data_IF_782522694195
#
_entry.id   IF_782522694195
#
_cell.length_a   1.000
_cell.length_b   1.000
_cell.length_c   1.000
_cell.angle_alpha   90.00
_cell.angle_beta   90.00
_cell.angle_gamma   90.00
#
_symmetry.space_group_name_H-M   'P 1'
#
loop_
_entity.id
_entity.type
_entity.pdbx_description
1 polymer ?
#
# COMPACT_ATOMS: atom_id res chain seq x y z
N UNK A 1 10.74 24.90 20.66
CA UNK A 1 11.27 25.97 19.28
C UNK A 1 9.51 26.74 19.44
N UNK A 2 9.38 27.96 19.59
CA UNK A 2 8.49 28.82 19.56
C UNK A 2 7.90 28.62 18.44
N UNK A 3 6.51 28.55 17.86
CA UNK A 3 5.56 28.66 16.58
C UNK A 3 6.35 29.98 16.00
N UNK A 4 6.60 30.89 16.39
CA UNK A 4 7.59 32.09 15.97
C UNK A 4 8.49 32.00 15.43
N UNK A 5 9.46 30.98 15.61
CA UNK A 5 10.81 30.69 15.21
C UNK A 5 11.00 29.94 13.76
N UNK A 6 9.98 28.96 13.63
CA UNK A 6 9.65 28.08 12.68
C UNK A 6 9.40 28.43 11.56
N UNK A 7 8.23 29.46 11.37
CA UNK A 7 7.94 30.26 10.62
C UNK A 7 8.50 31.05 9.54
N UNK A 8 9.54 31.83 10.47
CA UNK A 8 11.22 32.01 9.86
C UNK A 8 11.89 31.61 9.69
N UNK A 9 11.97 30.30 9.85
CA UNK A 9 13.00 29.63 8.89
C UNK A 9 12.33 29.23 7.59
N UNK A 10 10.73 29.00 7.27
CA UNK A 10 10.51 28.99 6.09
C UNK A 10 10.28 29.89 5.09
N UNK A 11 10.74 30.78 5.66
CA UNK A 11 10.21 31.79 5.48
C UNK A 11 11.92 32.92 4.99
N UNK A 12 12.20 32.30 5.58
CA UNK A 12 14.37 32.82 5.36
C UNK A 12 14.49 31.68 3.74
N UNK A 13 13.87 30.22 3.85
CA UNK A 13 14.50 29.32 3.42
C UNK A 13 13.54 30.00 1.56
N UNK A 14 12.44 30.38 1.56
CA UNK A 14 11.57 30.83 0.83
C UNK A 14 12.40 32.03 0.15
N UNK A 15 12.76 32.85 0.65
CA UNK A 15 13.43 34.16 0.35
C UNK A 15 15.01 34.16 0.02
N UNK A 16 15.67 33.23 0.01
CA UNK A 16 16.96 32.70 -0.14
C UNK A 16 16.56 31.90 -1.65
N UNK A 17 18.03 30.86 -1.82
CA UNK A 17 17.74 29.97 -2.63
C UNK A 17 17.09 29.24 -3.13
N UNK A 18 16.02 28.53 -2.13
CA UNK A 18 14.95 28.14 -1.55
C UNK A 18 16.01 26.54 -2.48
N UNK A 19 16.85 26.02 -1.38
CA UNK A 19 17.53 24.49 -1.33
C UNK A 19 16.83 23.84 -0.92
N UNK A 20 16.42 22.51 -2.05
CA UNK A 20 16.04 21.20 -0.76
C UNK A 20 16.27 20.63 0.07
N UNK A 21 17.70 20.95 0.46
CA UNK A 21 18.75 20.40 1.29
C UNK A 21 18.28 21.16 2.18
N UNK A 22 18.12 22.35 2.70
CA UNK A 22 17.95 23.48 3.99
C UNK A 22 16.44 23.51 3.81
N UNK A 23 15.50 22.83 3.49
CA UNK A 23 14.77 22.73 3.76
C UNK A 23 14.24 22.24 5.07
N UNK A 24 13.23 23.14 5.66
CA UNK A 24 12.81 22.43 7.19
C UNK A 24 11.76 21.50 7.33
N UNK A 25 12.21 20.32 7.22
CA UNK A 25 11.03 19.76 6.91
C UNK A 25 10.75 18.85 8.69
N UNK A 26 12.13 18.77 9.57
CA UNK A 26 11.48 18.47 10.29
C UNK A 26 10.36 18.66 11.07
N UNK A 27 10.42 20.47 10.92
CA UNK A 27 9.80 21.48 11.97
C UNK A 27 8.70 21.54 10.65
N UNK A 28 8.30 20.90 9.86
CA UNK A 28 7.11 20.88 8.88
C UNK A 28 6.43 19.84 9.41
N UNK A 29 7.05 18.88 9.24
CA UNK A 29 6.49 17.45 10.05
C UNK A 29 6.39 17.11 11.42
N UNK A 30 6.66 18.09 12.60
CA UNK A 30 6.41 18.45 13.57
C UNK A 30 4.78 19.04 13.68
N UNK A 31 4.76 20.35 12.96
CA UNK A 31 3.79 21.17 13.03
C UNK A 31 2.42 20.20 12.68
N UNK A 32 2.59 19.66 11.29
CA UNK A 32 1.19 18.71 11.26
C UNK A 32 1.32 17.64 12.36
N UNK A 33 2.28 17.16 12.80
CA UNK A 33 2.07 15.78 14.03
C UNK A 33 1.30 16.41 15.47
N UNK A 34 1.74 17.75 15.14
CA UNK A 34 1.02 18.37 16.68
C UNK A 34 -0.12 18.40 17.00
N UNK A 35 -0.72 18.25 15.84
CA UNK A 35 -2.29 18.66 15.18
C UNK A 35 -3.05 18.10 14.30
N UNK A 36 -2.74 17.51 13.55
CA UNK A 36 -3.41 16.48 12.26
C UNK A 36 -3.66 17.40 11.42
N UNK A 37 -2.92 17.11 9.69
CA UNK A 37 -3.01 17.24 8.73
C UNK A 37 -4.14 18.25 8.64
N UNK A 38 -5.33 17.89 9.08
CA UNK A 38 -6.50 18.19 8.84
C UNK A 38 -6.65 19.73 9.40
N UNK A 39 -5.77 19.95 10.57
CA UNK A 39 -5.88 20.93 11.79
C UNK A 39 -5.41 21.76 11.32
N UNK A 40 -3.74 21.72 10.46
CA UNK A 40 -3.08 22.57 10.26
C UNK A 40 -3.26 24.19 9.91
N UNK A 41 -2.87 25.03 10.65
CA UNK A 41 -3.29 26.59 10.41
C UNK A 41 -3.22 27.36 8.73
N UNK A 42 -4.18 27.63 8.18
CA UNK A 42 -3.94 28.59 6.99
C UNK A 42 -2.89 29.43 6.78
N UNK A 43 -2.35 29.80 7.59
CA UNK A 43 -0.77 30.65 7.22
C UNK A 43 0.03 29.87 6.70
N UNK A 44 0.34 29.04 7.50
CA UNK A 44 1.46 27.63 7.53
C UNK A 44 0.98 26.92 6.34
N UNK A 45 -0.16 26.42 5.86
CA UNK A 45 -0.37 25.99 4.43
C UNK A 45 -0.23 27.31 3.30
N UNK A 46 -0.83 28.34 3.32
CA UNK A 46 -0.05 29.39 1.97
C UNK A 46 1.32 29.50 2.19
N UNK A 47 2.30 29.74 3.27
CA UNK A 47 3.60 29.93 3.03
C UNK A 47 3.68 28.56 3.07
N UNK A 48 3.72 27.25 3.30
CA UNK A 48 4.34 26.00 2.25
C UNK A 48 3.79 25.81 0.56
N UNK A 49 2.41 26.38 0.38
CA UNK A 49 2.08 26.90 -1.04
C UNK A 49 3.08 27.64 -1.82
N UNK A 50 3.01 28.52 -1.04
CA UNK A 50 4.43 29.66 -1.84
C UNK A 50 5.80 29.17 -1.96
N UNK A 51 6.51 28.10 -0.85
CA UNK A 51 7.46 27.41 -0.89
C UNK A 51 7.55 26.67 -2.04
N UNK A 52 6.52 25.69 -2.31
CA UNK A 52 6.32 24.80 -3.26
C UNK A 52 6.44 25.60 -4.99
N UNK A 53 5.71 27.00 -4.77
CA UNK A 53 5.86 27.45 -6.05
C UNK A 53 7.59 27.93 -6.53
N UNK A 54 8.70 27.86 -5.62
CA UNK A 54 10.32 28.08 -5.54
C UNK A 54 10.49 26.86 -5.82
N UNK A 55 10.46 25.79 -6.01
CA UNK A 55 10.90 24.55 -5.91
C UNK A 55 11.16 24.76 -7.33
N UNK A 56 12.82 24.47 -7.41
CA UNK A 56 13.13 24.39 -8.88
C UNK A 56 14.48 23.28 -8.86
N UNK A 57 14.43 23.25 -10.47
CA UNK A 57 15.79 21.51 -10.83
C UNK A 57 14.54 20.25 -10.85
N UNK A 58 15.11 19.26 -11.26
CA UNK A 58 14.42 17.92 -11.78
C UNK A 58 15.20 16.78 -10.72
N UNK A 59 16.44 16.90 -9.88
CA UNK A 59 17.51 16.06 -9.33
C UNK A 59 16.20 15.76 -8.22
N UNK A 60 16.79 14.55 -7.62
CA UNK A 60 16.00 13.49 -6.61
C UNK A 60 15.33 14.53 -5.43
N UNK A 61 16.35 15.60 -5.09
CA UNK A 61 15.95 16.29 -3.86
C UNK A 61 14.74 17.20 -4.38
N UNK A 62 15.18 18.18 -5.41
CA UNK A 62 14.13 19.01 -5.80
C UNK A 62 12.48 17.95 -5.59
N UNK A 63 12.45 16.53 -6.63
CA UNK A 63 11.59 15.79 -6.65
C UNK A 63 11.01 15.24 -5.15
N UNK A 64 12.15 15.08 -4.13
CA UNK A 64 11.70 14.43 -2.88
C UNK A 64 10.65 15.87 -2.38
N UNK A 65 11.32 16.91 -2.64
CA UNK A 65 10.57 18.63 -2.06
C UNK A 65 9.19 18.43 -2.36
N UNK A 66 9.12 18.60 -3.97
CA UNK A 66 7.94 18.87 -4.66
C UNK A 66 7.16 17.41 -4.09
N UNK A 67 7.07 16.28 -4.47
CA UNK A 67 6.23 15.10 -3.74
C UNK A 67 6.11 15.13 -2.19
N UNK A 68 6.74 15.98 -0.96
CA UNK A 68 6.45 16.03 0.62
C UNK A 68 5.84 17.17 0.27
N UNK A 69 5.55 18.51 -0.38
CA UNK A 69 5.02 19.52 -0.19
C UNK A 69 3.18 19.04 -1.03
N UNK A 70 3.09 18.57 -1.86
CA UNK A 70 2.23 17.40 -2.34
C UNK A 70 1.60 16.69 -1.67
N UNK A 71 1.90 16.57 -1.48
CA UNK A 71 1.10 15.43 -0.20
C UNK A 71 1.17 15.95 1.20
N UNK A 72 1.83 17.30 1.83
CA UNK A 72 1.80 18.17 2.80
C UNK A 72 0.05 19.14 2.01
N UNK A 73 0.18 19.34 1.09
CA UNK A 73 -1.54 20.64 0.89
C UNK A 73 -2.17 19.73 0.00
N UNK A 74 -2.08 18.59 0.28
CA UNK A 74 -3.17 17.66 -0.59
C UNK A 74 -4.22 18.36 -0.41
N UNK A 75 -5.12 18.59 0.92
CA UNK A 75 -6.45 19.19 1.35
C UNK A 75 -6.17 20.75 1.23
N UNK A 76 -5.28 21.21 1.57
CA UNK A 76 -5.29 22.67 1.05
C UNK A 76 -5.84 22.83 -0.39
N UNK A 77 -5.23 22.01 -1.53
CA UNK A 77 -5.61 21.99 -2.91
C UNK A 77 -7.26 21.27 -3.08
N UNK A 78 -7.64 20.86 -2.50
CA UNK A 78 -8.83 19.91 -2.14
C UNK A 78 -8.49 18.95 -3.69
N UNK A 79 -7.13 18.33 -3.14
CA UNK A 79 -6.29 16.57 -4.37
C UNK A 79 -5.95 15.65 -3.40
N UNK A 80 -6.92 15.83 -2.30
CA UNK A 80 -6.75 15.00 -1.46
C UNK A 80 -7.56 13.29 -1.71
N UNK A 81 -6.85 12.63 -1.96
CA UNK A 81 -7.10 11.09 -1.97
C UNK A 81 -6.31 10.22 -1.36
N UNK A 82 -6.67 8.78 -1.89
CA UNK A 82 -6.27 7.58 -0.68
C UNK A 82 -4.58 8.01 -1.27
N UNK A 83 -4.10 7.70 -2.07
CA UNK A 83 -2.39 7.92 -2.82
C UNK A 83 -2.00 8.88 -1.94
N UNK A 84 -2.80 10.37 -1.85
CA UNK A 84 -2.16 11.47 -0.89
C UNK A 84 -2.11 11.34 0.60
N UNK A 85 -3.31 10.79 0.89
CA UNK A 85 -3.21 10.22 1.83
C UNK A 85 -2.32 9.43 2.63
N UNK A 86 -1.84 8.24 1.87
CA UNK A 86 -1.03 7.60 2.08
C UNK A 86 0.97 7.87 1.79
N UNK A 87 0.61 8.81 1.06
CA UNK A 87 1.84 9.39 0.96
C UNK A 87 2.67 8.58 0.23
N UNK A 88 2.01 7.83 -1.28
CA UNK A 88 2.41 6.53 -1.61
C UNK A 88 4.27 6.84 -2.51
N UNK A 89 3.80 8.33 -3.50
CA UNK A 89 4.99 9.08 -3.86
C UNK A 89 6.67 8.86 -3.22
N UNK A 90 6.29 9.62 -1.95
CA UNK A 90 7.18 9.77 -0.77
C UNK A 90 8.10 8.28 -0.81
N UNK A 91 7.21 7.35 -1.10
CA UNK A 91 7.54 5.59 -0.58
C UNK A 91 8.43 5.08 -1.89
N UNK A 92 8.20 6.03 -2.89
CA UNK A 92 8.21 5.30 -4.33
C UNK A 92 7.41 4.06 -5.09
N UNK A 93 6.67 3.86 -4.41
CA UNK A 93 5.47 2.89 -4.45
C UNK A 93 4.69 3.62 -5.85
N UNK A 94 4.52 2.54 -7.00
CA UNK A 94 3.97 2.75 -8.38
C UNK A 94 2.37 3.80 -8.34
N UNK A 95 2.31 4.92 -8.44
CA UNK A 95 0.88 5.55 -8.08
C UNK A 95 0.67 6.45 -9.55
N UNK A 96 1.02 5.65 -10.50
CA UNK A 96 0.53 5.88 -11.86
C UNK A 96 1.35 7.35 -13.47
N UNK A 97 2.00 8.39 -12.82
CA UNK A 97 2.90 8.99 -13.29
C UNK A 97 4.29 8.19 -13.81
N UNK A 98 4.88 7.51 -13.23
CA UNK A 98 6.35 6.25 -13.28
C UNK A 98 5.62 5.48 -12.73
N UNK A 99 5.54 4.70 -14.02
CA UNK A 99 5.82 2.91 -14.33
C UNK A 99 6.57 2.58 -14.72
N UNK A 100 7.95 2.45 -13.83
CA UNK A 100 9.23 1.50 -14.03
C UNK A 100 8.81 0.14 -15.42
N UNK A 101 9.31 0.27 -16.37
CA UNK A 101 9.24 -0.88 -17.23
C UNK A 101 9.47 -1.98 -16.39
N UNK A 102 8.57 -3.02 -16.92
CA UNK A 102 8.47 -4.52 -15.72
C UNK A 102 10.00 -5.04 -15.94
N UNK A 103 11.06 -4.58 -15.02
CA UNK A 103 12.69 -5.66 -15.26
C UNK A 103 12.47 -5.90 -13.46
N UNK A 104 11.77 -6.63 -13.12
CA UNK A 104 11.76 -7.33 -11.80
C UNK A 104 12.96 -8.71 -11.70
N UNK A 105 14.15 -8.31 -11.82
CA UNK A 105 15.15 -9.09 -11.33
C UNK A 105 14.93 -9.39 -9.84
N UNK A 106 15.95 -9.86 -9.15
CA UNK A 106 16.20 -9.85 -7.51
C UNK A 106 16.34 -9.00 -6.71
N UNK A 107 16.66 -7.83 -7.17
CA UNK A 107 16.77 -6.41 -6.67
C UNK A 107 15.60 -5.83 -6.52
N UNK A 108 14.34 -5.97 -7.48
CA UNK A 108 13.32 -5.38 -6.79
C UNK A 108 12.27 -6.12 -6.43
N UNK A 109 12.55 -7.43 -6.07
CA UNK A 109 11.93 -8.26 -5.16
C UNK A 109 12.70 -8.00 -3.89
N UNK A 110 14.02 -7.94 -3.11
CA UNK A 110 14.13 -7.60 -2.11
C UNK A 110 14.21 -6.13 -1.61
N UNK A 111 14.27 -5.51 -2.55
CA UNK A 111 13.64 -3.97 -2.40
C UNK A 111 12.43 -3.79 -1.67
N UNK A 112 11.36 -4.31 -2.31
CA UNK A 112 9.99 -4.73 -2.12
C UNK A 112 9.63 -4.95 -0.45
N UNK A 113 10.88 -6.59 -0.30
CA UNK A 113 10.62 -7.18 1.02
C UNK A 113 11.50 -5.97 2.38
N UNK A 114 12.19 -5.24 1.73
CA UNK A 114 12.88 -4.46 2.46
C UNK A 114 12.34 -3.31 2.98
N UNK A 115 10.84 -2.53 1.89
CA UNK A 115 10.11 -1.37 2.29
C UNK A 115 9.62 -1.95 3.17
N UNK A 116 8.44 -3.42 2.93
CA UNK A 116 7.82 -4.04 3.31
C UNK A 116 8.30 -4.42 5.27
N UNK A 117 9.03 -4.57 5.09
CA UNK A 117 9.92 -4.80 6.90
C UNK A 117 9.65 -3.78 7.40
N UNK A 118 10.57 -2.62 6.66
CA UNK A 118 10.44 -1.26 7.06
C UNK A 118 9.34 -0.90 7.79
N UNK A 119 8.03 -0.48 6.96
CA UNK A 119 6.95 0.18 6.87
C UNK A 119 6.32 -0.65 8.37
N UNK A 120 6.63 -1.73 8.61
CA UNK A 120 5.89 -3.12 9.58
C UNK A 120 6.94 -2.73 10.74
N UNK A 121 8.14 -2.36 10.77
CA UNK A 121 8.87 -2.43 12.08
C UNK A 121 8.75 -0.70 12.15
N UNK A 122 8.75 0.06 11.39
CA UNK A 122 8.14 1.25 11.64
C UNK A 122 6.93 1.60 12.61
N UNK A 123 5.76 0.84 12.50
CA UNK A 123 4.72 0.60 13.22
C UNK A 123 5.02 0.08 14.79
N UNK A 124 5.86 -0.76 14.87
CA UNK A 124 6.31 -1.96 16.04
C UNK A 124 6.92 -0.58 17.25
N UNK A 125 8.08 0.63 16.16
CA UNK A 125 8.64 1.52 16.56
C UNK A 125 8.04 2.45 17.47
N UNK A 126 7.33 2.71 16.37
CA UNK A 126 5.92 3.45 17.50
C UNK A 126 5.67 3.03 18.74
N UNK A 127 4.90 1.85 18.66
CA UNK A 127 4.50 1.25 19.86
C UNK A 127 5.31 1.10 20.81
N UNK A 128 6.51 0.56 20.56
CA UNK A 128 7.20 0.88 21.26
C UNK A 128 7.98 2.07 22.63
N UNK A 129 8.01 3.26 21.41
CA UNK A 129 7.75 4.60 21.68
C UNK A 129 6.99 5.05 22.42
N UNK A 130 6.01 4.86 22.20
CA UNK A 130 4.36 5.17 22.85
C UNK A 130 4.01 4.87 23.99
N UNK A 131 4.90 3.06 23.85
CA UNK A 131 4.72 2.24 25.77
C UNK A 131 6.25 2.98 26.47
N UNK A 132 7.09 3.46 25.82
CA UNK A 132 7.90 3.67 26.68
C UNK A 132 8.14 4.87 27.01
N UNK A 133 6.89 5.58 26.74
CA UNK A 133 6.53 7.36 27.07
C UNK A 133 7.51 8.44 26.35
N UNK A 134 8.50 7.58 25.43
CA UNK A 134 9.74 8.54 24.90
C UNK A 134 8.61 9.29 23.57
N UNK A 135 7.96 9.13 23.22
CA UNK A 135 7.41 10.07 22.05
C UNK A 135 5.72 10.45 22.51
N UNK A 136 5.69 11.85 21.99
CA UNK A 136 4.60 12.77 22.06
C UNK A 136 3.61 12.21 21.05
N UNK A 137 4.21 11.97 20.50
CA UNK A 137 2.90 11.52 18.68
C UNK A 137 1.82 10.82 19.22
N UNK A 138 0.53 11.53 18.12
CA UNK A 138 -0.56 11.27 18.15
C UNK A 138 -1.14 10.41 19.64
N UNK A 139 -1.12 11.44 20.61
CA UNK A 139 -1.87 11.22 22.43
C UNK A 139 -2.94 10.59 22.30
N UNK A 140 -3.78 10.66 21.40
CA UNK A 140 -5.11 10.33 21.46
C UNK A 140 -5.37 8.94 21.76
N UNK A 141 -6.35 8.07 22.49
CA UNK A 141 -7.02 7.20 22.58
C UNK A 141 -6.08 6.10 22.87
N UNK A 142 -4.84 6.24 22.80
CA UNK A 142 -3.65 5.10 23.55
C UNK A 142 -4.37 4.01 23.74
N UNK A 143 -3.84 2.59 23.43
CA UNK A 143 -3.99 0.91 23.30
C UNK A 143 -3.48 1.01 24.98
N UNK A 144 -4.16 0.38 25.73
CA UNK A 144 -4.15 -0.35 26.82
C UNK A 144 -2.92 -1.34 26.43
N UNK A 145 -2.00 -1.79 27.67
CA UNK A 145 -0.77 -2.81 27.63
C UNK A 145 -0.84 -3.96 26.66
N UNK A 146 -2.13 -4.71 27.23
CA UNK A 146 -2.33 -6.10 26.93
C UNK A 146 -2.62 -5.47 24.86
N UNK A 147 -3.02 -5.16 24.50
CA UNK A 147 -3.32 -4.43 23.21
C UNK A 147 -1.73 -4.35 22.40
N UNK A 148 -0.90 -3.34 23.12
CA UNK A 148 0.21 -3.60 22.85
C UNK A 148 1.50 -4.39 22.61
N UNK A 149 1.02 -5.36 23.25
CA UNK A 149 1.50 -6.22 23.69
C UNK A 149 1.35 -7.40 22.30
N UNK A 150 0.33 -7.36 21.83
CA UNK A 150 -0.33 -7.97 20.93
C UNK A 150 0.12 -7.77 20.20
N UNK A 151 0.25 -6.31 19.58
CA UNK A 151 0.65 -5.70 18.35
C UNK A 151 2.43 -5.69 18.19
N UNK A 152 2.62 -6.38 19.26
CA UNK A 152 4.01 -6.78 19.19
C UNK A 152 4.72 -7.98 18.49
N UNK A 153 3.61 -8.62 18.63
CA UNK A 153 3.86 -10.13 18.22
C UNK A 153 3.01 -10.16 16.90
N UNK A 154 2.46 -9.26 16.68
CA UNK A 154 1.66 -9.78 15.33
C UNK A 154 2.23 -8.86 14.34
N UNK A 155 2.89 -7.68 15.26
CA UNK A 155 4.00 -7.12 13.93
C UNK A 155 5.35 -7.78 13.09
N UNK A 156 6.00 -8.39 14.24
CA UNK A 156 6.65 -9.26 14.53
C UNK A 156 6.71 -10.65 13.57
N UNK A 157 5.35 -11.21 13.72
CA UNK A 157 4.81 -12.15 12.52
C UNK A 157 4.45 -11.45 11.40
N UNK A 158 3.84 -10.21 10.97
CA UNK A 158 4.17 -9.92 9.82
C UNK A 158 4.92 -9.41 9.06
N UNK A 159 6.49 -9.04 9.49
CA UNK A 159 7.34 -9.12 8.91
C UNK A 159 7.98 -10.48 8.63
N UNK A 160 7.82 -11.25 9.42
CA UNK A 160 8.79 -12.64 9.70
C UNK A 160 8.36 -13.30 7.68
N UNK A 161 7.55 -12.82 7.29
CA UNK A 161 8.01 -13.96 5.60
C UNK A 161 8.72 -12.85 4.91
N UNK A 162 8.95 -11.74 4.81
CA UNK A 162 9.66 -10.72 4.00
C UNK A 162 10.68 -11.00 5.03
N UNK A 163 11.43 -11.03 6.04
CA UNK A 163 12.92 -11.00 6.62
C UNK A 163 13.07 -13.10 6.19
N UNK A 164 12.51 -13.30 5.99
CA UNK A 164 12.61 -15.01 5.58
C UNK A 164 13.50 -15.25 4.08
N UNK A 165 12.72 -13.89 3.15
CA UNK A 165 13.11 -13.92 1.50
C UNK A 165 14.24 -13.10 1.57
N UNK A 166 14.73 -12.17 2.82
CA UNK A 166 16.19 -11.39 2.62
C UNK A 166 17.14 -12.32 3.21
N UNK A 167 16.52 -13.66 4.14
CA UNK A 167 17.45 -14.34 4.61
C UNK A 167 18.21 -14.07 6.12
N UNK A 168 16.75 -13.05 6.97
CA UNK A 168 17.04 -12.31 7.51
C UNK A 168 16.28 -13.18 9.30
N UNK A 169 15.81 -14.27 9.05
CA UNK A 169 14.92 -14.53 10.03
C UNK A 169 16.00 -15.12 11.38
N UNK A 170 17.11 -15.83 11.15
CA UNK A 170 17.67 -15.98 12.57
C UNK A 170 18.33 -14.31 13.17
N UNK A 171 17.90 -13.34 12.83
CA UNK A 171 18.30 -12.08 13.82
C UNK A 171 17.53 -12.23 15.12
N UNK A 172 16.00 -12.86 14.44
CA UNK A 172 15.03 -12.19 15.73
C UNK A 172 14.72 -12.96 16.79
N UNK A 173 15.32 -12.41 18.20
CA UNK A 173 14.96 -13.22 19.25
C UNK A 173 13.69 -13.60 19.94
N UNK A 174 12.87 -14.34 19.96
CA UNK A 174 11.60 -14.42 20.23
C UNK A 174 11.10 -14.88 22.29
N UNK A 175 12.11 -14.84 22.75
CA UNK A 175 11.80 -14.66 24.02
C UNK A 175 10.76 -13.95 24.96
N UNK A 176 10.45 -13.23 24.47
CA UNK A 176 9.64 -12.12 24.90
C UNK A 176 8.79 -11.57 23.58
N UNK A 177 7.66 -10.80 23.58
CA UNK A 177 6.97 -9.74 22.52
C UNK A 177 7.99 -8.54 22.73
N UNK A 178 8.01 -7.71 23.25
CA UNK A 178 8.92 -6.56 23.32
C UNK A 178 10.32 -6.75 22.83
N UNK A 179 10.92 -7.55 23.15
CA UNK A 179 12.36 -8.92 22.91
C UNK A 179 12.36 -8.62 21.52
N UNK A 180 11.46 -9.59 21.15
CA UNK A 180 11.18 -9.38 19.21
C UNK A 180 11.34 -8.00 18.59
N UNK A 181 9.89 -7.23 18.95
CA UNK A 181 9.88 -5.83 18.35
C UNK A 181 11.04 -5.28 18.49
N UNK A 182 11.95 -4.78 19.97
CA UNK A 182 13.25 -3.88 19.61
C UNK A 182 14.07 -4.86 18.75
N UNK A 183 14.23 -6.28 18.66
CA UNK A 183 15.07 -6.64 18.20
C UNK A 183 14.45 -6.66 16.00
N UNK A 184 13.81 -6.27 15.82
CA UNK A 184 12.97 -5.99 14.80
C UNK A 184 13.15 -4.80 14.12
N UNK A 185 13.12 -3.68 15.24
CA UNK A 185 13.45 -2.17 14.99
C UNK A 185 15.13 -2.11 14.77
N UNK A 186 16.02 -2.49 15.32
CA UNK A 186 17.51 -3.40 15.82
C UNK A 186 17.89 -3.63 13.87
N UNK A 187 17.15 -4.33 13.74
CA UNK A 187 17.39 -4.98 12.82
C UNK A 187 17.29 -4.12 11.16
N UNK A 188 15.61 -3.28 11.22
CA UNK A 188 15.53 -2.49 10.54
C UNK A 188 16.66 -1.62 10.01
N UNK A 189 16.83 -0.65 11.24
CA UNK A 189 18.50 0.21 11.40
C UNK A 189 18.93 -0.27 10.58
N UNK A 190 19.45 -1.30 10.67
CA UNK A 190 20.94 -2.05 10.02
C UNK A 190 20.83 -1.95 8.49
N UNK A 191 19.14 -1.83 8.58
CA UNK A 191 18.77 -2.08 6.42
C UNK A 191 18.42 -0.53 6.13
N UNK A 192 18.31 0.56 7.12
CA UNK A 192 18.27 1.53 6.34
C UNK A 192 19.40 1.95 5.79
N UNK A 193 19.29 2.33 4.23
CA UNK A 193 20.00 3.47 3.99
C UNK A 193 20.53 4.56 4.77
N UNK A 194 21.63 5.31 5.72
CA UNK A 194 21.52 6.21 6.12
C UNK A 194 20.91 7.47 5.79
N UNK A 195 20.59 7.83 6.10
CA UNK A 195 19.71 8.99 5.64
C UNK A 195 18.24 9.14 4.80
N UNK A 196 17.17 8.17 4.36
CA UNK A 196 16.66 7.94 3.83
C UNK A 196 15.11 8.14 4.19
N UNK A 197 14.69 9.80 4.04
CA UNK A 197 13.84 10.30 5.19
C UNK A 197 12.12 9.63 4.44
N UNK A 198 12.31 8.96 3.61
CA UNK A 198 11.13 8.34 3.25
C UNK A 198 9.92 8.02 4.02
N UNK A 199 9.79 7.17 5.23
CA UNK A 199 9.40 6.74 5.90
C UNK A 199 9.07 7.58 6.95
N UNK A 200 9.50 8.65 7.13
CA UNK A 200 8.98 9.93 8.32
C UNK A 200 8.18 11.08 7.56
N UNK A 201 8.77 11.59 6.28
CA UNK A 201 8.13 12.34 5.57
C UNK A 201 6.51 11.51 5.19
N UNK A 202 6.26 10.58 4.70
CA UNK A 202 5.26 9.79 4.48
C UNK A 202 4.34 9.56 5.78
N UNK A 203 4.37 9.55 6.81
CA UNK A 203 3.64 10.07 7.99
C UNK A 203 2.88 11.03 8.07
N UNK A 204 2.14 11.68 7.89
CA UNK A 204 1.30 12.76 8.21
C UNK A 204 -0.19 12.49 8.58
N UNK A 205 -0.72 11.95 9.64
CA UNK A 205 -1.84 11.76 10.14
C UNK A 205 -2.86 13.27 9.48
N UNK A 206 -4.09 12.16 9.64
CA UNK A 206 -5.17 13.57 9.13
C UNK A 206 -5.68 14.32 10.88
N UNK A 207 -5.55 13.10 11.89
CA UNK A 207 -5.85 13.65 13.42
C UNK A 207 -4.46 13.11 14.09
N UNK A 208 -4.80 13.50 15.38
CA UNK A 208 -3.64 13.24 16.89
C UNK A 208 -3.95 11.82 16.91
N UNK A 209 -4.64 10.67 16.97
CA UNK A 209 -5.34 9.99 17.17
C UNK A 209 -4.17 8.51 17.22
N UNK A 210 -4.18 8.03 18.11
CA UNK A 210 -2.86 6.87 17.93
C UNK A 210 -2.78 5.89 16.61
N UNK A 211 -4.28 5.51 16.88
CA UNK A 211 -4.17 3.80 16.08
C UNK A 211 -3.72 4.43 14.40
N UNK A 212 -3.95 5.78 13.83
CA UNK A 212 -3.84 6.42 12.72
C UNK A 212 -2.60 6.02 12.20
N UNK A 213 -1.48 5.93 12.87
CA UNK A 213 -0.17 5.43 12.39
C UNK A 213 0.11 4.03 12.37
N UNK A 214 -0.95 3.10 12.58
CA UNK A 214 -0.84 1.80 12.80
C UNK A 214 -1.60 1.38 11.40
N UNK A 215 -2.63 2.17 11.24
CA UNK A 215 -3.52 2.52 9.71
C UNK A 215 -2.68 3.11 9.11
N UNK A 216 -2.47 3.99 8.67
CA UNK A 216 -1.66 4.37 7.27
C UNK A 216 -0.56 3.47 7.08
N UNK A 217 0.37 2.81 7.91
CA UNK A 217 1.44 1.91 7.97
C UNK A 217 1.51 0.26 7.43
N UNK A 218 0.18 0.32 8.20
CA UNK A 218 -0.67 -1.10 7.24
C UNK A 218 -0.77 -1.10 5.91
N UNK A 219 -1.54 -0.31 5.59
CA UNK A 219 -2.25 0.56 3.82
C UNK A 219 -1.03 0.87 3.53
N UNK A 220 -0.06 1.55 3.54
CA UNK A 220 1.29 1.45 2.84
C UNK A 220 1.74 -0.18 2.25
N UNK A 221 1.72 -0.79 3.15
CA UNK A 221 2.40 -2.05 3.59
C UNK A 221 1.74 -3.31 2.36
N UNK A 222 0.11 -2.72 2.50
CA UNK A 222 -0.51 -3.70 1.43
C UNK A 222 -0.10 -2.78 0.07
N UNK A 223 -0.17 -1.60 -0.45
CA UNK A 223 0.19 -0.75 -1.43
C UNK A 223 1.52 -1.49 -2.39
N UNK A 224 2.37 -1.77 -1.22
CA UNK A 224 3.87 -2.45 -1.64
C UNK A 224 3.62 -3.69 -1.88
N UNK A 225 2.54 -4.52 -0.96
CA UNK A 225 2.75 -5.77 -1.54
C UNK A 225 1.60 -6.18 -2.93
N UNK A 226 0.31 -5.30 -3.10
CA UNK A 226 -0.25 -5.20 -4.55
C UNK A 226 0.81 -4.81 -5.81
N UNK A 227 1.88 -3.68 -5.60
CA UNK A 227 2.61 -3.40 -6.32
C UNK A 227 3.40 -4.42 -6.67
N UNK A 228 3.97 -5.20 -5.73
CA UNK A 228 4.53 -6.40 -6.25
C UNK A 228 4.16 -7.72 -6.93
N UNK A 229 2.72 -8.06 -6.35
CA UNK A 229 1.80 -8.58 -6.70
C UNK A 229 1.63 -8.66 -8.26
N UNK A 230 1.29 -7.01 -8.50
CA UNK A 230 0.98 -6.91 -10.08
C UNK A 230 2.26 -6.72 -11.22
N UNK A 231 3.56 -6.48 -10.61
CA UNK A 231 4.32 -6.93 -11.58
C UNK A 231 4.86 -8.33 -12.03
N UNK A 232 4.39 -8.79 -10.93
CA UNK A 232 5.05 -10.53 -10.95
C UNK A 232 3.89 -11.34 -11.93
N UNK A 233 2.55 -10.32 -12.01
CA UNK A 233 1.46 -10.85 -13.01
C UNK A 233 1.64 -10.58 -14.34
N UNK A 234 2.62 -8.93 -14.66
CA UNK A 234 3.18 -8.89 -16.20
C UNK A 234 3.85 -9.60 -16.29
N UNK A 235 5.11 -9.98 -15.22
CA UNK A 235 6.20 -11.13 -15.66
C UNK A 235 5.54 -12.20 -15.60
N UNK A 236 4.41 -12.75 -15.44
CA UNK A 236 3.02 -14.27 -15.67
C UNK A 236 3.35 -13.93 -17.29
N UNK A 237 2.28 -12.98 -17.55
CA UNK A 237 2.21 -12.91 -19.07
C UNK A 237 3.11 -12.85 -20.12
N UNK A 238 4.32 -11.64 -19.94
CA UNK A 238 5.27 -12.06 -20.54
C UNK A 238 5.97 -13.34 -20.74
N UNK A 239 6.41 -14.21 -19.85
CA UNK A 239 6.88 -15.74 -19.92
C UNK A 239 6.01 -16.48 -20.50
N UNK A 240 4.08 -16.46 -20.23
CA UNK A 240 3.27 -17.62 -20.72
C UNK A 240 3.25 -16.84 -22.33
N UNK A 241 3.72 -15.64 -22.85
CA UNK A 241 3.56 -15.18 -24.36
C UNK A 241 5.08 -15.69 -24.97
N UNK A 242 6.12 -15.82 -24.30
CA UNK A 242 7.39 -15.54 -25.25
C UNK A 242 8.25 -16.22 -24.25
N UNK A 243 8.48 -16.32 -22.72
CA UNK A 243 9.43 -17.08 -22.25
C UNK A 243 8.94 -18.83 -21.49
N UNK A 244 9.80 -19.01 -20.97
CA UNK A 244 9.88 -20.47 -20.40
C UNK A 244 8.68 -20.42 -19.79
N UNK A 245 7.56 -21.64 -19.68
CA UNK A 245 6.59 -21.61 -18.46
C UNK A 245 7.27 -22.10 -17.44
N UNK A 246 7.86 -22.41 -16.88
CA UNK A 246 8.65 -22.69 -15.21
C UNK A 246 8.36 -21.21 -15.18
N UNK A 247 9.04 -20.38 -15.42
CA UNK A 247 9.11 -18.72 -15.28
C UNK A 247 7.71 -18.17 -14.58
N UNK A 248 6.85 -18.86 -15.83
CA UNK A 248 5.74 -18.14 -15.32
C UNK A 248 4.76 -18.83 -14.20
N UNK A 249 5.08 -20.34 -14.22
CA UNK A 249 4.68 -20.87 -12.42
C UNK A 249 5.73 -20.20 -10.96
N UNK A 250 7.04 -19.56 -11.34
CA UNK A 250 7.56 -19.38 -10.54
C UNK A 250 7.12 -18.45 -10.11
N UNK A 251 6.71 -17.15 -11.12
CA UNK A 251 6.40 -15.42 -11.06
C UNK A 251 5.08 -16.32 -10.23
N UNK A 252 4.12 -16.74 -10.44
CA UNK A 252 2.50 -16.64 -10.25
C UNK A 252 2.98 -17.25 -8.29
N UNK A 253 3.78 -18.68 -8.32
CA UNK A 253 4.07 -18.45 -6.95
C UNK A 253 4.42 -17.60 -5.64
N UNK A 254 5.24 -16.77 -6.43
CA UNK A 254 5.90 -15.67 -5.51
C UNK A 254 4.58 -14.76 -5.09
N UNK A 255 4.10 -14.19 -6.58
CA UNK A 255 3.03 -13.84 -6.12
C UNK A 255 1.79 -14.02 -4.93
N UNK A 256 1.44 -15.06 -5.25
CA UNK A 256 1.00 -16.21 -4.27
C UNK A 256 1.29 -15.53 -2.83
N UNK A 257 2.30 -16.06 -2.54
CA UNK A 257 3.66 -15.84 -1.48
C UNK A 257 3.30 -14.71 -0.46
N UNK A 258 3.77 -13.46 -1.64
CA UNK A 258 3.31 -11.61 -1.09
C UNK A 258 1.66 -12.11 -0.67
N UNK A 259 0.74 -12.28 -1.47
CA UNK A 259 -0.63 -12.11 -1.04
C UNK A 259 -1.07 -12.98 0.37
N UNK A 260 -0.23 -14.40 0.88
CA UNK A 260 0.08 -14.90 2.11
C UNK A 260 0.47 -13.91 3.10
N UNK A 261 1.51 -13.13 2.93
CA UNK A 261 2.17 -11.74 3.58
C UNK A 261 0.92 -11.16 4.57
N UNK A 262 -0.13 -10.86 2.96
CA UNK A 262 -1.08 -9.85 3.53
C UNK A 262 -1.88 -10.44 4.68
N UNK A 263 -2.12 -11.64 4.52
CA UNK A 263 -2.96 -12.20 5.40
C UNK A 263 -2.68 -11.80 7.11
N UNK A 264 -1.15 -11.60 7.40
CA UNK A 264 -0.45 -11.13 8.82
C UNK A 264 -0.57 -10.07 9.14
N UNK A 265 -1.17 -8.93 7.82
CA UNK A 265 -1.42 -7.17 8.19
C UNK A 265 -2.88 -6.91 8.71
N UNK A 266 -3.45 -8.33 7.83
CA UNK A 266 -4.88 -8.36 8.63
C UNK A 266 -4.82 -8.17 9.78
N UNK A 267 -4.26 -9.32 10.53
CA UNK A 267 -4.08 -9.68 12.25
C UNK A 267 -3.67 -8.28 12.87
N UNK A 268 -2.82 -8.16 12.83
CA UNK A 268 -2.59 -6.70 13.22
C UNK A 268 -3.47 -5.48 13.17
N UNK A 269 -3.67 -5.43 12.04
CA UNK A 269 -4.93 -3.87 11.67
C UNK A 269 -5.83 -4.43 12.24
N UNK A 270 -6.40 -5.30 12.83
CA UNK A 270 -7.43 -5.54 13.63
C UNK A 270 -7.39 -5.84 14.88
N UNK A 271 -6.24 -5.08 15.72
CA UNK A 271 -5.79 -4.88 16.74
C UNK A 271 -5.66 -3.08 17.00
N UNK A 272 -6.48 -2.51 15.64
CA UNK A 272 -7.00 -0.93 15.73
C UNK A 272 -8.18 -1.17 16.52
N UNK A 273 -8.45 0.07 17.87
CA UNK A 273 -9.80 0.02 18.20
C UNK A 273 -10.83 0.62 17.28
N UNK A 274 -12.35 0.40 17.35
CA UNK A 274 -13.45 0.84 15.94
C UNK A 274 -13.19 2.39 16.96
N UNK A 275 -13.38 3.09 18.00
CA UNK A 275 -13.57 4.26 18.82
C UNK A 275 -12.68 5.18 17.89
N UNK A 276 -11.57 4.32 17.99
CA UNK A 276 -10.60 5.62 17.36
C UNK A 276 -10.47 5.33 16.02
N UNK A 277 -10.17 4.24 15.28
CA UNK A 277 -11.09 4.58 13.56
C UNK A 277 -12.08 5.52 13.18
N UNK A 278 -12.94 5.18 14.41
CA UNK A 278 -14.01 6.24 13.98
C UNK A 278 -14.21 7.40 14.22
N UNK A 279 -13.17 7.98 15.06
CA UNK A 279 -12.63 9.38 15.22
C UNK A 279 -11.58 10.24 14.18
N UNK A 280 -10.54 9.28 13.62
CA UNK A 280 -9.62 9.70 12.62
C UNK A 280 -10.57 9.86 11.02
N UNK A 281 -11.08 8.69 11.19
CA UNK A 281 -12.16 9.10 9.82
C UNK A 281 -13.26 9.97 9.56
N UNK A 282 -13.40 10.64 10.27
CA UNK A 282 -14.09 11.93 10.05
C UNK A 282 -13.86 12.81 9.28
N UNK A 283 -12.17 12.98 9.45
CA UNK A 283 -11.16 13.49 8.88
C UNK A 283 -10.45 13.01 7.23
N UNK A 284 -10.75 11.77 6.97
CA UNK A 284 -10.34 11.16 5.78
C UNK A 284 -11.17 11.11 4.34
N UNK A 285 -12.42 12.06 4.15
CA UNK A 285 -13.21 12.16 3.26
C UNK A 285 -12.33 12.36 2.16
N UNK A 286 -12.69 11.64 0.86
CA UNK A 286 -12.39 12.12 -0.31
C UNK A 286 -11.02 10.93 -0.46
N UNK A 287 -10.49 10.30 0.63
CA UNK A 287 -9.25 8.80 0.85
C UNK A 287 -9.99 8.03 1.09
N UNK A 288 -9.81 6.86 0.30
CA UNK A 288 -10.64 5.52 0.34
C UNK A 288 -10.02 4.31 -0.63
N UNK A 289 -9.85 3.20 0.38
CA UNK A 289 -9.00 1.93 -0.43
C UNK A 289 -9.91 1.55 -1.65
N UNK A 290 -11.04 2.02 -1.92
CA UNK A 290 -11.73 1.81 -2.93
C UNK A 290 -10.76 2.41 -4.17
N UNK A 291 -9.65 3.67 -4.12
CA UNK A 291 -9.21 4.09 -5.19
C UNK A 291 -7.32 3.61 -5.50
N UNK A 292 -7.35 2.44 -4.20
CA UNK A 292 -5.83 1.91 -5.21
C UNK A 292 -5.67 1.08 -5.75
N UNK A 293 -4.77 1.77 -6.98
CA UNK A 293 -4.17 1.87 -8.03
C UNK A 293 -3.69 0.34 -8.61
N UNK A 294 -2.82 -0.04 -7.00
CA UNK A 294 -1.87 -1.52 -7.15
C UNK A 294 -2.65 -2.36 -7.34
N UNK A 295 -4.22 -2.51 -6.33
CA UNK A 295 -4.89 -3.73 -6.42
C UNK A 295 -5.92 -3.35 -7.54
N UNK A 296 -6.24 -2.75 -8.44
CA UNK A 296 -6.97 -2.87 -9.43
C UNK A 296 -6.07 -3.14 -10.64
N UNK A 297 -5.05 -2.93 -10.70
CA UNK A 297 -3.97 -3.56 -11.62
C UNK A 297 -4.05 -5.23 -11.28
N UNK A 298 -4.02 -5.13 -9.94
CA UNK A 298 -3.97 -7.13 -9.57
C UNK A 298 -5.00 -7.79 -10.41
N UNK A 299 -6.06 -6.66 -9.82
CA UNK A 299 -7.95 -7.40 -9.99
C UNK A 299 -7.70 -7.68 -12.34
N UNK A 300 -7.20 -6.26 -12.93
CA UNK A 300 -7.43 -6.43 -14.11
C UNK A 300 -6.29 -6.99 -15.08
N UNK A 301 -5.20 -7.34 -14.40
CA UNK A 301 -4.08 -8.35 -14.72
C UNK A 301 -4.10 -10.12 -14.63
N UNK A 302 -5.25 -10.24 -13.93
CA UNK A 302 -5.74 -11.44 -13.28
C UNK A 302 -6.53 -12.02 -14.84
N UNK A 303 -7.51 -11.04 -15.26
CA UNK A 303 -8.48 -11.64 -16.23
C UNK A 303 -9.02 -9.33 -16.70
N UNK A 304 -9.73 -9.46 -17.63
CA UNK A 304 -10.09 -8.53 -18.56
C UNK A 304 -11.64 -8.47 -17.56
N UNK A 305 -11.79 -7.81 -16.86
CA UNK A 305 -13.04 -7.11 -15.91
C UNK A 305 -14.75 -7.21 -16.58
N UNK A 306 -15.73 -7.28 -16.64
CA UNK A 306 -16.75 -6.91 -17.02
C UNK A 306 -17.36 -5.88 -17.36
N UNK A 307 -18.01 -5.21 -18.34
CA UNK A 307 -18.02 -3.66 -18.20
C UNK A 307 -18.90 -2.63 -17.14
N UNK A 308 -19.92 -4.09 -16.59
CA UNK A 308 -20.72 -3.14 -15.23
C UNK A 308 -19.15 -3.05 -14.14
N UNK A 309 -18.65 -3.53 -14.33
CA UNK A 309 -17.11 -3.95 -13.40
C UNK A 309 -16.28 -2.84 -13.37
N UNK A 310 -15.70 -2.54 -15.07
CA UNK A 310 -14.77 -1.46 -15.52
C UNK A 310 -15.81 0.29 -15.61
N UNK A 311 -17.01 0.32 -15.57
CA UNK A 311 -17.45 1.56 -15.07
C UNK A 311 -17.89 1.65 -13.48
N UNK A 312 -17.36 0.63 -12.77
CA UNK A 312 -17.70 1.09 -11.67
C UNK A 312 -16.87 1.92 -11.18
N UNK A 313 -17.23 2.64 -9.70
CA UNK A 313 -16.80 3.71 -8.84
C UNK A 313 -14.79 3.31 -8.81
N UNK A 314 -14.83 2.18 -8.54
CA UNK A 314 -13.49 1.87 -7.90
C UNK A 314 -12.73 1.70 -9.27
N UNK A 315 -12.92 1.46 -10.76
CA UNK A 315 -12.07 1.62 -12.10
C UNK A 315 -12.32 3.38 -12.59
N UNK A 316 -13.17 3.83 -11.86
CA UNK A 316 -13.46 5.38 -12.48
C UNK A 316 -12.42 6.07 -11.80
N UNK A 317 -12.19 5.96 -10.20
CA UNK A 317 -11.47 6.26 -9.70
C UNK A 317 -9.51 6.24 -10.08
N UNK A 318 -9.55 5.27 -10.50
CA UNK A 318 -8.41 4.73 -11.31
C UNK A 318 -8.29 5.17 -12.85
N UNK A 319 -8.65 6.02 -13.27
CA UNK A 319 -9.11 6.05 -14.80
C UNK A 319 -7.52 5.51 -16.23
N UNK A 320 -6.42 5.26 -15.28
CA UNK A 320 -5.17 5.37 -15.84
C UNK A 320 -4.83 3.71 -16.35
N UNK A 321 -5.67 2.72 -14.98
CA UNK A 321 -5.77 1.31 -15.18
C UNK A 321 -6.66 1.23 -15.94
N UNK A 322 -8.23 1.46 -16.00
CA UNK A 322 -8.63 1.71 -16.70
C UNK A 322 -9.22 1.83 -18.29
N UNK A 323 -8.15 3.35 -18.55
CA UNK A 323 -7.54 3.69 -20.26
C UNK A 323 -6.77 2.07 -20.75
N UNK A 324 -5.91 1.28 -19.79
CA UNK A 324 -5.02 0.63 -19.83
C UNK A 324 -6.16 -0.98 -20.54
N UNK A 325 -7.22 -1.12 -19.40
CA UNK A 325 -8.22 -2.28 -19.67
C UNK A 325 -8.90 -1.88 -21.17
N UNK A 326 -9.03 -0.99 -21.43
CA UNK A 326 -9.94 -0.31 -22.76
C UNK A 326 -8.73 -0.44 -24.08
N UNK A 327 -7.54 -0.36 -23.97
CA UNK A 327 -7.02 -0.74 -24.55
C UNK A 327 -6.39 -1.75 -25.03
N UNK A 328 -6.52 -2.74 -24.48
CA UNK A 328 -6.73 -4.15 -25.00
C UNK A 328 -4.92 -4.81 -23.68
N UNK A 329 -5.47 -4.30 -22.71
CA UNK A 329 -4.26 -4.74 -21.76
C UNK A 329 -4.50 -6.18 -21.21
N UNK A 330 -3.03 -7.06 -21.57
CA UNK A 330 -3.13 -8.23 -21.86
C UNK A 330 -3.11 -8.68 -20.30
N UNK A 331 -4.04 -10.14 -20.44
CA UNK A 331 -3.92 -10.84 -19.04
C UNK A 331 -3.88 -12.26 -18.77
N UNK A 332 -3.27 -12.64 -17.88
CA UNK A 332 -2.68 -14.02 -17.15
C UNK A 332 -3.43 -15.03 -17.59
N UNK A 333 -5.15 -14.62 -17.65
CA UNK A 333 -6.61 -15.32 -17.88
C UNK A 333 -6.04 -15.59 -19.81
N UNK A 334 -6.15 -14.61 -20.33
CA UNK A 334 -5.72 -14.78 -21.25
C UNK A 334 -4.65 -15.28 -22.42
N UNK A 335 -3.37 -14.87 -21.37
CA UNK A 335 -1.91 -15.47 -21.80
C UNK A 335 -2.55 -16.64 -21.93
N UNK A 336 -2.78 -17.63 -21.02
CA UNK A 336 -2.71 -19.22 -20.18
C UNK A 336 -3.47 -19.62 -21.53
N UNK A 337 -4.63 -19.44 -21.82
CA UNK A 337 -5.83 -19.55 -23.00
C UNK A 337 -4.96 -19.82 -24.04
N UNK A 338 -4.38 -19.08 -24.84
CA UNK A 338 -3.26 -18.55 -25.74
C UNK A 338 -2.02 -19.65 -25.62
N UNK A 339 -1.39 -19.33 -24.56
CA UNK A 339 -0.20 -20.51 -24.59
C UNK A 339 -0.50 -22.10 -24.99
N UNK A 340 -1.82 -22.48 -23.95
CA UNK A 340 -2.38 -23.82 -24.44
C UNK A 340 -2.97 -24.66 -25.95
N UNK A 341 -3.63 -23.52 -26.69
CA UNK A 341 -4.24 -23.52 -27.89
C UNK A 341 -2.53 -23.42 -28.80
N UNK A 342 -2.15 -22.71 -28.16
CA UNK A 342 -1.06 -22.87 -29.17
C UNK A 342 0.31 -23.88 -28.92
N UNK A 343 -0.28 -24.77 -28.45
CA UNK A 343 0.80 -25.96 -27.84
C UNK A 343 2.19 -25.46 -27.15
N UNK A 344 2.17 -24.35 -26.53
CA UNK A 344 3.36 -23.82 -25.70
C UNK A 344 3.11 -24.04 -24.47
N UNK A 345 2.53 -25.28 -23.91
CA UNK A 345 2.42 -25.37 -22.58
C UNK A 345 2.45 -27.16 -22.88
N UNK A 346 3.44 -27.76 -22.57
CA UNK A 346 3.24 -29.50 -22.16
C UNK A 346 1.97 -29.70 -21.33
N UNK A 347 1.60 -31.18 -21.02
CA UNK A 347 1.01 -31.38 -19.95
C UNK A 347 1.09 -31.24 -18.60
N UNK A 348 2.64 -31.44 -18.44
CA UNK A 348 2.91 -31.14 -17.22
C UNK A 348 2.98 -29.83 -16.67
N UNK A 349 2.86 -28.87 -17.89
CA UNK A 349 3.21 -27.18 -17.91
C UNK A 349 2.03 -26.64 -17.27
N UNK A 350 1.36 -27.24 -18.13
CA UNK A 350 -0.24 -26.93 -18.17
C UNK A 350 -1.03 -27.14 -17.15
N UNK A 351 -0.56 -28.49 -16.34
CA UNK A 351 -1.25 -28.82 -15.12
C UNK A 351 -0.70 -27.95 -13.53
N UNK A 352 0.94 -27.93 -13.69
CA UNK A 352 1.40 -27.04 -12.98
C UNK A 352 1.13 -25.21 -12.51
N UNK A 353 0.97 -25.20 -14.24
CA UNK A 353 0.07 -23.66 -14.26
C UNK A 353 -1.54 -23.76 -13.87
N UNK A 354 -2.39 -24.45 -14.46
CA UNK A 354 -3.42 -24.48 -13.90
C UNK A 354 -3.59 -24.00 -11.99
N UNK A 355 -2.37 -25.42 -11.68
CA UNK A 355 -2.85 -25.43 -10.22
C UNK A 355 -2.67 -23.95 -9.56
N UNK A 356 -1.25 -23.06 -10.23
CA UNK A 356 -0.97 -22.20 -9.20
C UNK A 356 -2.20 -21.59 -9.88
N UNK A 357 -3.02 -20.71 -10.76
CA UNK A 357 -3.50 -20.50 -10.85
C UNK A 357 -4.72 -20.08 -10.02
N UNK A 358 -4.95 -21.44 -9.80
CA UNK A 358 -6.36 -22.03 -8.30
C UNK A 358 -5.53 -21.51 -7.56
N UNK A 359 -4.30 -21.70 -6.77
CA UNK A 359 -3.78 -21.02 -5.38
C UNK A 359 -3.92 -19.73 -5.54
N UNK A 360 -3.31 -18.97 -6.45
CA UNK A 360 -3.34 -17.42 -6.40
C UNK A 360 -4.83 -16.95 -6.22
N UNK A 361 -5.85 -17.78 -7.01
CA UNK A 361 -7.04 -17.27 -6.87
C UNK A 361 -7.71 -17.11 -5.56
N UNK A 362 -7.23 -18.72 -4.96
CA UNK A 362 -7.84 -18.86 -3.51
C UNK A 362 -7.41 -17.84 -2.73
N UNK A 363 -5.84 -17.76 -2.81
CA UNK A 363 -5.39 -16.45 -2.00
C UNK A 363 -5.80 -15.48 -1.59
N UNK A 364 -6.13 -14.71 -3.30
CA UNK A 364 -7.02 -13.22 -3.10
C UNK A 364 -8.17 -13.50 -2.84
N UNK A 365 -8.87 -14.33 -3.24
CA UNK A 365 -10.57 -14.29 -2.54
C UNK A 365 -10.55 -14.68 -1.33
N UNK A 366 -9.63 -15.33 -0.57
CA UNK A 366 -9.57 -15.28 1.05
C UNK A 366 -9.13 -14.13 1.56
N UNK A 367 -8.14 -13.33 1.00
CA UNK A 367 -7.94 -11.36 0.95
C UNK A 367 -8.97 -11.07 1.23
N UNK A 368 -10.10 -10.91 -0.16
CA UNK A 368 -11.01 -10.38 -0.07
C UNK A 368 -11.81 -10.22 1.24
N UNK A 369 -12.31 -12.11 1.30
CA UNK A 369 -13.43 -12.06 2.78
C UNK A 369 -13.02 -11.55 3.89
N UNK A 370 -11.64 -11.72 3.90
CA UNK A 370 -10.89 -11.15 5.55
C UNK A 370 -10.83 -9.88 5.32
N UNK A 371 -10.36 -8.70 4.25
CA UNK A 371 -10.81 -7.64 3.99
C UNK A 371 -12.66 -7.54 4.72
N UNK A 372 -13.38 -7.78 3.86
CA UNK A 372 -14.74 -7.75 4.39
C UNK A 372 -15.21 -7.92 5.83
N UNK A 373 -15.04 -8.80 6.13
CA UNK A 373 -14.47 -9.46 8.17
C UNK A 373 -14.12 -8.05 8.79
N UNK A 374 -13.00 -7.03 8.27
CA UNK A 374 -12.32 -6.51 9.35
C UNK A 374 -13.45 -5.29 9.06
N UNK A 375 -13.26 -4.65 7.50
CA UNK A 375 -14.44 -3.58 7.20
C UNK A 375 -15.64 -3.42 8.02
N UNK A 376 -16.27 -4.88 8.17
CA UNK A 376 -18.03 -5.34 8.53
C UNK A 376 -17.58 -4.69 10.39
N UNK A 377 -15.95 -5.45 10.95
CA UNK A 377 -16.11 -4.90 12.33
C UNK A 377 -15.86 -3.32 12.66
N UNK A 378 -15.04 -2.52 11.63
CA UNK A 378 -14.65 -1.66 11.93
C UNK A 378 -15.66 -0.22 11.47
N UNK A 379 -16.54 -0.58 10.55
CA UNK A 379 -17.33 0.04 10.12
C UNK A 379 -19.14 0.16 11.46
N UNK A 380 -19.37 -1.11 11.59
CA UNK A 380 -20.39 -1.69 12.48
C UNK A 380 -21.25 -1.18 10.63
N UNK A 381 -22.34 -0.64 11.46
CA UNK A 381 -24.07 -0.66 10.74
C UNK A 381 -23.61 0.90 9.88
N UNK A 382 -22.84 1.86 9.95
CA UNK A 382 -22.85 3.32 9.28
C UNK A 382 -21.96 2.59 7.81
N UNK A 383 -22.70 3.31 6.69
CA UNK A 383 -22.03 3.59 5.52
C UNK A 383 -20.24 3.90 5.51
N UNK A 384 -19.69 3.88 4.33
CA UNK A 384 -18.05 3.79 4.49
C UNK A 384 -18.16 5.52 3.98
N UNK A 385 -16.70 6.07 4.12
CA UNK A 385 -16.47 7.28 4.45
C UNK A 385 -16.11 7.87 2.65
N UNK A 386 -15.81 6.97 1.64
CA UNK A 386 -15.83 7.25 -0.09
C UNK A 386 -16.99 6.89 -0.68
N UNK A 387 -17.88 7.56 -0.96
CA UNK A 387 -19.07 7.89 -2.34
C UNK A 387 -19.70 6.23 -2.65
N UNK A 388 -19.90 5.33 -1.61
CA UNK A 388 -20.11 3.89 -1.33
C UNK A 388 -20.31 3.88 -0.60
N UNK A 389 -21.99 2.66 -0.48
CA UNK A 389 -22.38 1.86 0.97
C UNK A 389 -21.68 1.74 1.76
N UNK A 390 -19.84 1.37 0.98
CA UNK A 390 -18.82 0.33 1.79
C UNK A 390 -18.85 -0.70 2.13
N UNK A 391 -19.82 -1.48 3.33
CA UNK A 391 -19.90 -2.95 3.52
C UNK A 391 -20.69 -3.78 2.13
N UNK A 392 -21.68 -3.22 1.64
CA UNK A 392 -22.70 -3.92 0.19
C UNK A 392 -21.29 -3.98 -1.16
N UNK A 393 -20.74 -3.18 -1.41
CA UNK A 393 -19.82 -2.87 -2.07
C UNK A 393 -18.99 -4.23 -2.10
N UNK A 394 -18.46 -3.70 -1.07
CA UNK A 394 -16.98 -5.10 -0.51
C UNK A 394 -17.62 -6.63 -0.40
N UNK A 395 -18.74 -6.95 -0.14
CA UNK A 395 -19.91 -7.85 0.22
C UNK A 395 -20.03 -8.62 -1.58
N UNK A 396 -20.41 -7.40 -2.44
CA UNK A 396 -20.65 -7.86 -3.65
C UNK A 396 -19.48 -8.24 -4.58
N UNK A 397 -18.55 -7.87 -4.47
CA UNK A 397 -17.16 -7.67 -4.87
C UNK A 397 -16.49 -9.01 -4.57
N UNK A 398 -16.58 -9.52 -3.16
CA UNK A 398 -15.68 -10.75 -2.67
C UNK A 398 -15.42 -11.58 -3.14
N UNK A 399 -16.84 -12.10 -4.05
CA UNK A 399 -17.04 -13.38 -4.70
C UNK A 399 -16.22 -13.64 -6.06
N UNK A 400 -16.07 -12.68 -6.59
CA UNK A 400 -15.78 -12.47 -8.22
C UNK A 400 -14.82 -12.83 -8.57
N UNK A 401 -14.73 -13.55 -9.64
CA UNK A 401 -14.28 -15.02 -9.95
C UNK A 401 -12.58 -14.00 -10.17
N UNK A 402 -11.24 -15.16 -9.99
CA UNK A 402 -10.13 -13.97 -10.56
C UNK A 402 -9.67 -14.37 -11.54
N UNK A 403 -9.91 -15.60 -12.13
CA UNK A 403 -9.62 -16.08 -13.90
C UNK A 403 -11.12 -16.85 -13.89
N UNK A 404 -11.01 -16.84 -15.08
CA UNK A 404 -11.93 -17.35 -15.83
C UNK A 404 -11.97 -18.91 -16.41
N UNK A 405 -10.26 -18.95 -16.72
CA UNK A 405 -10.00 -20.35 -17.32
C UNK A 405 -9.89 -21.65 -16.44
N UNK A 406 -9.64 -21.00 -15.09
CA UNK A 406 -9.06 -22.15 -14.09
C UNK A 406 -9.86 -21.86 -12.51
N UNK A 407 -11.21 -22.50 -12.30
CA UNK A 407 -11.94 -22.45 -11.28
C UNK A 407 -13.15 -23.22 -11.25
N UNK A 408 -13.64 -23.49 -10.26
CA UNK A 408 -15.17 -24.20 -10.27
C UNK A 408 -16.61 -23.99 -10.90
N UNK A 409 -15.96 -22.44 -11.64
CA UNK A 409 -17.07 -21.82 -12.66
C UNK A 409 -17.79 -22.43 -14.17
N UNK A 410 -18.73 -22.90 -14.00
CA UNK A 410 -19.25 -23.38 -15.22
C UNK A 410 -18.71 -22.81 -16.48
N UNK A 411 -18.11 -23.21 -17.72
CA UNK A 411 -17.54 -22.54 -18.88
C UNK A 411 -19.20 -22.07 -19.37
N UNK A 412 -18.92 -20.94 -19.42
CA UNK A 412 -19.92 -19.77 -20.27
C UNK A 412 -20.04 -20.68 -21.78
N UNK A 413 -21.52 -20.97 -22.32
CA UNK A 413 -21.63 -21.53 -23.54
C UNK A 413 -20.59 -20.45 -24.36
N UNK A 414 -19.82 -20.83 -25.11
CA UNK A 414 -19.37 -19.85 -26.03
C UNK A 414 -20.87 -19.87 -27.13
N UNK A 415 -21.11 -18.38 -27.33
CA UNK A 415 -22.26 -17.98 -28.14
C UNK A 415 -22.08 -18.27 -29.55
N UNK A 416 -22.83 -19.33 -30.53
CA UNK A 416 -22.77 -19.41 -31.49
C UNK A 416 -23.45 -17.93 -32.24
N UNK A 417 -22.81 -17.82 -33.65
CA UNK A 417 -23.26 -16.91 -33.94
C UNK A 417 -24.13 -16.85 -34.59
N UNK A 418 -25.22 -16.33 -34.53
CA UNK A 418 -26.18 -16.33 -35.42
C UNK A 418 -26.32 -16.18 -36.72
N UNK A 419 -26.83 -17.01 -37.85
CA UNK A 419 -27.22 -17.17 -39.18
C UNK A 419 -27.87 -15.63 -39.55
#
# INVERSE_FOLDING_TARGET
MSRCGFVRELTSWSAGAADPDEFPYDQVVDAFHRVGKHFVDKELLARLDEARARVTGYDERARLLRDFLDVALDKWDGRYDYRSYLALRLLRLPDGTDDPPPDAGADARQGRDRLVVRLVADAVSFELAAAAKVTGLLPEQRPGRAVVAKRFRLGVRAALPALARLGLTGTIDDATPVTAATTLSAVVAGLDTTGDPSLRLSMLPVHVTHDEYLFIRVLQAYECVFAGVADELRGVVDALRTGPPDRAVDRLGYARDLLGTAGSLFSLLATMQPAAFQTFRQYTEGASAIQSRSYKLVESLCRTPAPDRLDSVAYRSVPEVRARVRDGQPTVDEAYRRAVHDGRLDESSRRLMAAGMGRFAEALAQWRRTHYGVAVRMLGRRPGTGYTEGTPYLAAVRDLPVFDAVGPYPSRPTGGRPA
#
